data_IF_570366186195
#
_entry.id   IF_570366186195
#
_cell.length_a   1.000
_cell.length_b   1.000
_cell.length_c   1.000
_cell.angle_alpha   90.00
_cell.angle_beta   90.00
_cell.angle_gamma   90.00
#
_symmetry.space_group_name_H-M   'P 1'
#
loop_
_entity.id
_entity.type
_entity.pdbx_description
1 polymer ?
#
# COMPACT_ATOMS: atom_id res chain seq x y z
N UNK A 1 -31.94 24.58 -5.26
CA UNK A 1 -32.71 24.42 -5.50
C UNK A 1 -32.51 22.77 -5.48
N UNK A 2 -33.50 22.48 -5.54
CA UNK A 2 -34.33 21.00 -4.50
C UNK A 2 -34.41 19.87 -5.98
N UNK A 3 -33.92 19.02 -5.75
CA UNK A 3 -34.78 18.55 -7.59
C UNK A 3 -36.05 17.32 -7.12
N UNK A 4 -36.75 17.06 -7.53
CA UNK A 4 -38.21 16.36 -7.02
C UNK A 4 -37.88 14.95 -8.32
N UNK A 5 -37.27 13.80 -7.68
CA UNK A 5 -37.54 12.59 -8.51
C UNK A 5 -39.02 11.76 -8.62
N UNK A 6 -39.21 11.68 -9.51
CA UNK A 6 -40.56 11.30 -10.16
C UNK A 6 -41.24 10.63 -9.50
N UNK A 7 -41.13 9.81 -9.28
CA UNK A 7 -42.03 8.11 -8.33
C UNK A 7 -42.30 8.33 -7.00
N UNK A 8 -41.59 9.21 -6.10
CA UNK A 8 -42.11 9.36 -4.64
C UNK A 8 -42.37 10.47 -4.29
N UNK A 9 -43.22 11.13 -3.46
CA UNK A 9 -43.01 12.36 -2.81
C UNK A 9 -42.33 12.94 -2.13
N UNK A 10 -40.93 11.95 -1.86
CA UNK A 10 -40.19 11.96 -0.80
C UNK A 10 -39.11 13.05 -1.32
N UNK A 11 -39.17 13.82 -0.22
CA UNK A 11 -37.63 15.05 -0.53
C UNK A 11 -36.75 14.93 0.24
N UNK A 12 -35.60 14.54 -1.11
CA UNK A 12 -34.19 13.98 -0.49
C UNK A 12 -33.29 15.20 -0.51
N UNK A 13 -32.88 15.73 0.33
CA UNK A 13 -31.73 16.87 0.09
C UNK A 13 -30.37 16.19 -0.60
N UNK A 14 -29.88 17.08 -1.27
CA UNK A 14 -28.58 16.71 -1.98
C UNK A 14 -27.48 16.05 -0.93
N UNK A 15 -26.74 15.71 -0.82
CA UNK A 15 -25.50 14.63 0.06
C UNK A 15 -24.76 16.16 0.18
N UNK A 16 -24.19 16.64 1.57
CA UNK A 16 -23.43 17.67 2.01
C UNK A 16 -22.12 17.37 1.28
N UNK A 17 -21.38 18.04 0.44
CA UNK A 17 -20.49 18.14 -0.28
C UNK A 17 -19.19 18.43 0.74
N UNK A 18 -18.29 17.54 1.03
CA UNK A 18 -17.34 17.74 2.03
C UNK A 18 -15.90 18.35 1.60
N UNK A 19 -15.14 18.60 2.31
CA UNK A 19 -13.67 19.50 1.97
C UNK A 19 -13.06 18.18 1.00
N UNK A 20 -12.28 18.70 0.09
CA UNK A 20 -11.42 17.81 -0.93
C UNK A 20 -10.63 17.50 -0.54
N UNK A 21 -9.87 16.24 -0.75
CA UNK A 21 -8.58 15.59 -0.19
C UNK A 21 -7.53 17.02 -0.54
N UNK A 22 -6.51 16.78 0.56
CA UNK A 22 -5.11 17.42 -0.32
C UNK A 22 -4.23 17.06 -1.45
N UNK A 23 -4.44 15.79 -1.26
CA UNK A 23 -4.22 15.03 -2.19
C UNK A 23 -5.25 14.52 -3.47
N UNK A 24 -5.05 14.70 -4.98
CA UNK A 24 -5.38 14.00 -5.69
C UNK A 24 -5.39 12.53 -6.32
N UNK A 25 -5.96 11.60 -6.89
CA UNK A 25 -5.99 10.60 -6.98
C UNK A 25 -4.89 10.17 -7.73
N UNK A 26 -4.48 10.63 -8.79
CA UNK A 26 -2.98 10.15 -9.16
C UNK A 26 -1.75 10.83 -8.27
N UNK A 27 -1.65 11.58 -7.48
CA UNK A 27 -0.84 11.35 -6.36
C UNK A 27 -1.08 10.58 -5.45
N UNK A 28 -1.70 10.14 -4.90
CA UNK A 28 -2.41 8.68 -3.78
C UNK A 28 -1.53 7.54 -4.99
N UNK A 29 -1.58 7.58 -6.02
CA UNK A 29 -1.36 6.37 -6.83
C UNK A 29 0.21 6.32 -6.50
N UNK A 30 0.65 7.27 -6.54
CA UNK A 30 2.43 7.45 -6.95
C UNK A 30 3.12 7.58 -5.67
N UNK A 31 2.44 7.97 -4.37
CA UNK A 31 2.58 7.15 -3.22
C UNK A 31 2.20 5.61 -3.00
N UNK A 32 1.42 5.01 -3.64
CA UNK A 32 1.76 3.65 -3.41
C UNK A 32 2.80 2.74 -4.51
N UNK A 33 2.90 3.80 -5.59
CA UNK A 33 4.15 3.40 -6.18
C UNK A 33 5.23 3.36 -5.40
N UNK A 34 5.41 4.13 -4.82
CA UNK A 34 6.92 4.01 -3.93
C UNK A 34 6.85 3.33 -2.93
N UNK A 35 5.73 2.73 -2.51
CA UNK A 35 5.72 1.74 -1.27
C UNK A 35 6.22 0.54 -2.21
N UNK A 36 5.27 0.42 -3.14
CA UNK A 36 5.73 -0.76 -4.01
C UNK A 36 7.37 -1.25 -4.36
N UNK A 37 8.06 -0.33 -4.84
CA UNK A 37 9.26 0.19 -4.57
C UNK A 37 10.10 -0.51 -3.43
N UNK A 38 9.80 0.22 -2.37
CA UNK A 38 10.94 -0.04 -1.24
C UNK A 38 9.40 -0.07 -0.44
N UNK A 39 9.44 -0.88 0.34
CA UNK A 39 8.49 -1.73 1.14
C UNK A 39 9.09 -1.05 2.59
N UNK A 40 10.10 -0.75 2.41
CA UNK A 40 10.20 -0.01 4.30
C UNK A 40 10.30 1.00 4.40
N UNK A 41 9.64 2.19 3.42
CA UNK A 41 9.63 3.08 3.62
C UNK A 41 8.76 3.67 4.82
N UNK A 42 9.11 4.62 5.73
CA UNK A 42 8.16 5.08 6.76
C UNK A 42 7.38 6.09 6.38
N UNK A 43 6.24 6.19 7.28
CA UNK A 43 5.39 7.08 6.81
C UNK A 43 5.83 8.58 6.89
N UNK A 44 7.08 8.69 7.83
CA UNK A 44 7.90 10.05 7.51
C UNK A 44 8.18 10.58 6.59
N UNK A 45 8.93 9.42 5.87
CA UNK A 45 9.46 9.63 4.64
C UNK A 45 8.57 9.52 3.15
N UNK A 46 8.11 9.13 3.75
CA UNK A 46 6.65 9.30 2.38
C UNK A 46 6.37 10.52 2.35
N UNK A 47 6.13 11.29 3.81
CA UNK A 47 5.38 12.66 4.04
C UNK A 47 6.77 13.86 2.74
N UNK A 48 7.85 13.17 3.54
CA UNK A 48 8.92 14.55 2.80
C UNK A 48 9.07 14.01 1.16
N UNK A 49 8.74 12.88 0.76
CA UNK A 49 9.09 12.75 -0.55
C UNK A 49 7.56 13.58 -1.40
N UNK A 50 6.76 13.63 -0.28
CA UNK A 50 5.21 13.98 -0.89
C UNK A 50 5.76 15.63 -1.28
N UNK A 51 6.28 16.09 -0.32
CA UNK A 51 6.77 17.40 -0.09
C UNK A 51 7.35 17.96 -0.68
N UNK A 52 8.87 17.08 -1.24
CA UNK A 52 9.50 17.55 -2.12
C UNK A 52 9.30 17.58 -3.71
N UNK A 53 8.57 16.57 -3.88
CA UNK A 53 8.16 16.01 -5.20
C UNK A 53 7.01 16.69 -5.85
N UNK A 54 5.93 17.17 -4.79
CA UNK A 54 4.49 17.83 -5.05
C UNK A 54 4.05 19.18 -4.07
N UNK A 55 5.08 19.61 -3.21
CA UNK A 55 5.30 20.89 -2.81
C UNK A 55 3.90 21.21 -2.15
N UNK A 56 3.35 19.53 -1.34
CA UNK A 56 2.13 18.80 -0.10
C UNK A 56 2.52 19.22 0.71
N UNK A 57 2.32 19.44 2.10
CA UNK A 57 2.34 19.61 3.23
C UNK A 57 1.32 18.50 3.51
N UNK A 58 1.71 17.10 4.17
CA UNK A 58 0.77 16.03 4.58
C UNK A 58 1.61 15.77 6.23
N UNK A 59 0.51 15.74 6.92
CA UNK A 59 0.89 14.44 8.30
C UNK A 59 1.22 13.38 7.85
N UNK A 60 2.39 12.59 8.64
CA UNK A 60 2.37 11.19 8.63
C UNK A 60 1.09 10.28 8.85
N UNK A 61 0.22 10.49 9.73
CA UNK A 61 -1.06 9.84 9.85
C UNK A 61 -1.75 10.41 8.48
N UNK A 62 -2.07 10.78 7.41
CA UNK A 62 -2.18 11.11 6.42
C UNK A 62 -2.35 10.11 5.61
N UNK A 63 -0.51 10.06 5.00
CA UNK A 63 0.10 9.15 4.42
C UNK A 63 -0.47 7.65 4.93
N UNK A 64 -0.43 7.31 6.14
CA UNK A 64 -1.05 6.07 6.43
C UNK A 64 -2.56 5.45 6.57
N UNK A 65 -3.12 6.47 6.87
CA UNK A 65 -4.74 6.36 6.12
C UNK A 65 -4.96 6.37 4.98
N UNK A 66 -3.82 6.70 3.79
CA UNK A 66 -4.19 6.88 2.51
C UNK A 66 -3.46 5.18 1.95
N UNK A 67 -2.29 4.59 2.64
CA UNK A 67 -2.12 3.55 2.28
C UNK A 67 -2.79 2.40 2.87
N UNK A 68 -3.93 2.28 4.11
CA UNK A 68 -4.34 1.46 4.75
C UNK A 68 -5.83 1.22 3.81
N UNK A 69 -6.10 2.39 3.40
CA UNK A 69 -7.22 2.28 1.86
C UNK A 69 -6.90 1.54 1.13
N UNK A 70 -5.40 1.59 0.71
CA UNK A 70 -5.05 0.91 -0.67
C UNK A 70 -4.90 -0.60 -0.09
N UNK A 71 -5.03 -1.20 1.09
CA UNK A 71 -4.94 -2.28 1.42
C UNK A 71 -3.28 -2.68 2.25
N UNK A 72 -2.63 -1.78 1.99
CA UNK A 72 -1.21 -1.51 2.62
C UNK A 72 -1.13 -1.41 3.76
N UNK A 73 -0.49 -2.44 4.57
CA UNK A 73 0.05 -2.42 6.53
C UNK A 73 1.32 -2.63 6.32
N UNK A 74 1.51 -1.86 7.88
CA UNK A 74 2.89 -2.34 8.30
C UNK A 74 3.52 -3.29 8.72
N UNK A 75 4.30 -4.51 8.40
CA UNK A 75 4.39 -5.67 8.82
C UNK A 75 5.89 -5.81 9.01
N UNK A 76 6.65 -6.45 10.43
CA UNK A 76 7.88 -6.62 10.42
C UNK A 76 8.12 -7.96 9.65
N UNK A 77 9.39 -7.10 9.01
CA UNK A 77 10.16 -8.93 8.30
C UNK A 77 10.94 -9.95 9.15
N UNK A 78 10.44 -11.19 9.28
CA UNK A 78 11.53 -11.99 10.09
C UNK A 78 12.81 -11.61 9.49
N UNK A 79 13.72 -11.83 10.82
CA UNK A 79 15.28 -12.42 10.67
C UNK A 79 15.32 -13.63 9.59
N UNK A 80 16.06 -13.46 8.64
CA UNK A 80 16.72 -14.57 7.71
C UNK A 80 17.47 -14.68 8.33
N UNK A 81 18.65 -15.70 8.43
CA UNK A 81 20.05 -16.04 8.44
C UNK A 81 20.47 -15.94 7.04
N UNK A 82 21.94 -15.24 7.27
CA UNK A 82 22.64 -14.75 5.86
C UNK A 82 23.06 -16.41 5.41
N UNK A 83 22.79 -16.51 3.85
CA UNK A 83 22.88 -17.89 2.97
C UNK A 83 23.90 -17.12 2.19
N UNK A 84 25.25 -17.52 2.15
CA UNK A 84 25.84 -17.82 1.08
C UNK A 84 25.73 -17.71 -0.48
N UNK A 85 25.71 -16.82 -1.80
CA UNK A 85 25.38 -17.92 -2.62
C UNK A 85 25.85 -19.54 -3.01
N UNK A 86 26.92 -19.78 -2.91
CA UNK A 86 27.30 -21.39 -2.83
C UNK A 86 26.25 -21.76 -1.95
N UNK A 87 25.97 -21.92 -1.33
CA UNK A 87 25.10 -22.43 0.18
C UNK A 87 23.35 -22.73 -0.57
N UNK A 88 23.15 -21.24 -1.22
CA UNK A 88 21.43 -20.94 -2.08
C UNK A 88 21.51 -21.83 -2.99
N UNK A 89 23.00 -22.06 -3.82
CA UNK A 89 23.07 -22.83 -5.16
C UNK A 89 22.57 -24.62 -4.66
N UNK A 90 23.42 -24.99 -3.77
CA UNK A 90 23.36 -26.76 -2.90
C UNK A 90 22.21 -26.53 -2.85
N UNK A 91 21.25 -25.69 -2.36
CA UNK A 91 19.82 -25.47 -1.55
C UNK A 91 19.17 -25.90 -2.50
N UNK A 92 19.15 -24.90 -3.44
CA UNK A 92 18.16 -25.25 -4.62
C UNK A 92 18.51 -26.54 -5.54
N UNK A 93 19.06 -26.77 -5.61
CA UNK A 93 19.61 -28.13 -6.39
C UNK A 93 19.34 -29.59 -5.53
N UNK A 94 19.66 -29.24 -4.15
CA UNK A 94 18.82 -30.65 -3.36
C UNK A 94 17.17 -30.72 -3.52
N UNK A 95 16.75 -29.32 -3.59
CA UNK A 95 15.37 -29.24 -3.33
C UNK A 95 14.89 -30.05 -4.10
N UNK A 96 15.62 -29.18 -5.54
CA UNK A 96 14.69 -30.15 -7.20
C UNK A 96 15.33 -31.87 -6.89
N UNK A 97 16.37 -32.28 -7.09
CA UNK A 97 16.41 -33.43 -6.80
C UNK A 97 15.73 -34.48 -5.84
N UNK A 98 15.20 -33.76 -4.70
CA UNK A 98 14.58 -34.38 -3.70
C UNK A 98 12.80 -34.09 -3.74
N UNK A 99 12.17 -33.36 -4.85
CA UNK A 99 11.20 -32.55 -4.87
C UNK A 99 9.83 -34.38 -4.57
N UNK A 100 10.23 -35.34 -5.29
CA UNK A 100 9.62 -36.63 -5.18
C UNK A 100 9.90 -37.58 -4.66
N UNK A 101 10.74 -37.33 -3.82
CA UNK A 101 11.34 -38.59 -3.21
C UNK A 101 10.41 -38.68 -1.86
N UNK A 102 9.95 -40.21 -1.73
CA UNK A 102 8.99 -40.48 -0.68
C UNK A 102 9.63 -40.02 0.48
N UNK A 103 8.73 -39.31 1.59
CA UNK A 103 9.30 -39.19 2.87
C UNK A 103 9.53 -40.43 4.06
N UNK A 104 10.24 -41.44 3.15
CA UNK A 104 10.93 -42.75 4.10
C UNK A 104 12.58 -42.17 4.32
N UNK A 105 12.45 -42.11 5.93
CA UNK A 105 13.58 -41.74 6.56
C UNK A 105 14.74 -42.62 6.88
#
# INVERSE_FOLDING_TARGET
MLFITKSTRVYSSKPRLSRPSKLTIREKRSMTSMVKKNPCLTATQIATDIYEKLDKNIRENTARKILKKTEYRSRVVPSKPYISMTNRLKRIAFAKDHMHKPLEF
#
